data_IF_368731799624
#
_entry.id   IF_368731799624
#
_cell.length_a   1.000
_cell.length_b   1.000
_cell.length_c   1.000
_cell.angle_alpha   90.00
_cell.angle_beta   90.00
_cell.angle_gamma   90.00
#
_symmetry.space_group_name_H-M   'P 1'
#
loop_
_entity.id
_entity.type
_entity.pdbx_description
1 polymer ?
#
# COMPACT_ATOMS: atom_id res chain seq x y z
N UNK A 1 11.88 -11.57 -6.70
CA UNK A 1 10.39 -10.82 -6.83
C UNK A 1 10.92 -9.71 -7.15
N UNK A 2 11.51 -8.47 -7.28
CA UNK A 2 11.21 -7.14 -8.05
C UNK A 2 12.13 -7.12 -9.36
N UNK A 3 12.92 -8.24 -9.81
CA UNK A 3 13.35 -8.19 -11.12
C UNK A 3 12.05 -8.78 -12.09
N UNK A 4 11.48 -9.67 -11.49
CA UNK A 4 10.13 -10.19 -12.40
C UNK A 4 9.26 -9.04 -12.47
N UNK A 5 8.87 -8.80 -11.23
CA UNK A 5 7.86 -7.67 -11.74
C UNK A 5 8.03 -6.33 -12.18
N UNK A 6 9.57 -5.99 -12.33
CA UNK A 6 9.66 -4.99 -12.97
C UNK A 6 10.29 -5.79 -14.68
N UNK A 7 10.01 -6.43 -15.08
CA UNK A 7 10.13 -7.59 -16.45
C UNK A 7 9.29 -6.72 -17.31
N UNK A 8 7.70 -6.64 -17.12
CA UNK A 8 6.58 -6.13 -17.83
C UNK A 8 7.38 -4.20 -18.18
N UNK A 9 7.76 -3.89 -17.21
CA UNK A 9 8.05 -2.29 -17.34
C UNK A 9 9.71 -2.35 -18.35
N UNK A 10 10.60 -3.14 -17.95
CA UNK A 10 11.69 -3.29 -18.98
C UNK A 10 11.43 -3.77 -20.19
N UNK A 11 10.97 -4.32 -20.58
CA UNK A 11 10.12 -4.76 -21.73
C UNK A 11 8.94 -3.43 -22.66
N UNK A 12 8.82 -2.54 -21.61
CA UNK A 12 8.37 -1.69 -22.73
C UNK A 12 6.61 -2.08 -22.57
N UNK A 13 5.93 -2.90 -22.00
CA UNK A 13 4.79 -3.83 -22.06
C UNK A 13 3.96 -2.97 -21.23
N UNK A 14 4.83 -2.65 -20.12
CA UNK A 14 3.74 -1.78 -18.78
C UNK A 14 4.57 -0.54 -18.52
N UNK A 15 3.63 0.90 -18.68
CA UNK A 15 4.38 1.99 -17.92
C UNK A 15 5.21 1.79 -16.75
N UNK A 16 4.62 1.96 -15.55
CA UNK A 16 4.76 1.37 -13.93
C UNK A 16 4.47 -0.33 -13.49
N UNK A 17 4.82 -0.32 -12.13
CA UNK A 17 4.60 -1.89 -11.86
C UNK A 17 3.21 -2.09 -11.38
N UNK A 18 2.35 -1.06 -11.02
CA UNK A 18 1.00 -1.12 -10.82
C UNK A 18 -0.42 -1.51 -11.62
N UNK A 19 0.75 -1.13 -13.62
CA UNK A 19 -0.17 -1.60 -14.36
C UNK A 19 0.41 -3.09 -15.51
N UNK A 20 1.44 -3.98 -14.58
CA UNK A 20 2.12 -4.75 -14.95
C UNK A 20 1.19 -6.46 -14.64
N UNK A 21 0.32 -6.23 -15.17
CA UNK A 21 -0.86 -7.40 -15.31
C UNK A 21 -0.73 -8.96 -14.55
N UNK A 22 0.70 -9.14 -14.37
CA UNK A 22 0.78 -10.88 -14.63
C UNK A 22 2.19 -10.77 -13.56
N UNK A 23 2.43 -10.10 -12.74
CA UNK A 23 3.31 -10.00 -11.42
C UNK A 23 2.91 -9.87 -10.11
N UNK A 24 4.06 -10.25 -9.57
CA UNK A 24 3.42 -10.51 -7.83
C UNK A 24 3.39 -9.42 -7.50
N UNK A 25 3.86 -8.31 -7.59
CA UNK A 25 3.12 -6.70 -7.56
C UNK A 25 1.83 -6.12 -7.81
N UNK A 26 1.51 -6.64 -8.69
CA UNK A 26 0.31 -6.37 -9.25
C UNK A 26 -0.83 -7.18 -8.42
N UNK A 27 -0.82 -8.52 -8.08
CA UNK A 27 -1.57 -9.56 -7.36
C UNK A 27 -1.32 -8.55 -5.76
N UNK A 28 -0.16 -8.47 -5.42
CA UNK A 28 -0.33 -7.78 -3.75
C UNK A 28 -1.11 -6.43 -3.82
N UNK A 29 -0.93 -5.35 -4.80
CA UNK A 29 -1.62 -4.46 -4.32
C UNK A 29 -3.07 -4.81 -4.77
N UNK A 30 -3.90 -5.78 -5.37
CA UNK A 30 -4.96 -6.00 -5.35
C UNK A 30 -5.46 -6.62 -4.52
N UNK A 31 -4.40 -7.23 -3.83
CA UNK A 31 -4.99 -7.74 -2.18
C UNK A 31 -4.93 -6.27 -1.16
N UNK A 32 -4.24 -5.61 -1.29
CA UNK A 32 -4.09 -4.69 -0.63
C UNK A 32 -5.62 -3.58 -0.95
N UNK A 33 -5.79 -3.67 -1.95
CA UNK A 33 -7.29 -2.85 -2.26
C UNK A 33 -8.30 -3.63 -1.57
N UNK A 34 -8.41 -4.83 -1.69
CA UNK A 34 -9.20 -5.67 -1.30
C UNK A 34 -9.17 -5.64 0.41
N UNK A 35 -8.13 -4.92 1.28
CA UNK A 35 -8.17 -5.27 2.53
C UNK A 35 -7.84 -6.93 2.87
N UNK A 36 -7.33 -7.64 1.93
CA UNK A 36 -7.01 -9.21 2.32
C UNK A 36 -5.47 -9.37 2.02
N UNK A 37 -4.60 -8.33 2.58
CA UNK A 37 -3.49 -8.94 2.76
C UNK A 37 -2.96 -10.67 2.76
N UNK A 38 -3.67 -10.83 4.02
CA UNK A 38 -3.29 -12.18 4.77
C UNK A 38 -3.99 -13.45 4.15
N UNK A 39 -5.03 -13.34 2.67
CA UNK A 39 -5.51 -14.42 2.09
C UNK A 39 -4.35 -14.78 0.79
N UNK A 40 -3.49 -13.87 0.49
CA UNK A 40 -2.59 -13.76 -0.38
C UNK A 40 -1.78 -15.67 -0.60
N UNK A 41 -1.72 -16.14 -1.67
CA UNK A 41 -0.68 -17.26 -2.05
C UNK A 41 0.55 -17.09 -2.16
N UNK A 42 0.85 -15.87 -2.24
CA UNK A 42 2.43 -15.57 -2.14
C UNK A 42 2.99 -15.30 -0.91
N UNK A 43 4.06 -15.74 -0.71
CA UNK A 43 4.48 -15.55 0.75
C UNK A 43 4.62 -14.33 1.08
N UNK A 44 4.50 -14.20 2.54
CA UNK A 44 3.86 -12.77 2.85
C UNK A 44 5.21 -12.33 3.67
N UNK A 45 4.82 -11.09 3.90
CA UNK A 45 6.15 -9.95 4.29
C UNK A 45 6.29 -9.68 5.60
N UNK A 46 6.46 -10.26 6.57
CA UNK A 46 6.25 -9.92 7.96
C UNK A 46 7.64 -9.00 8.65
N UNK A 47 8.37 -8.34 7.58
CA UNK A 47 8.95 -7.02 8.61
C UNK A 47 10.14 -7.90 9.62
N UNK A 48 10.98 -6.67 9.94
CA UNK A 48 11.79 -7.28 11.01
C UNK A 48 11.49 -7.61 12.59
N UNK A 49 10.05 -6.88 13.13
CA UNK A 49 9.09 -6.93 14.97
C UNK A 49 8.83 -8.06 14.98
N UNK A 50 8.83 -8.87 14.14
CA UNK A 50 8.35 -10.36 14.64
C UNK A 50 8.87 -11.18 15.33
N UNK A 51 8.45 -10.68 17.22
CA UNK A 51 8.51 -11.50 17.96
C UNK A 51 8.74 -12.98 17.98
N UNK A 52 7.66 -13.33 17.66
CA UNK A 52 7.29 -15.03 16.70
C UNK A 52 8.30 -15.18 15.62
N UNK A 53 8.98 -16.11 15.34
CA UNK A 53 9.43 -16.48 14.17
C UNK A 53 7.87 -16.59 13.33
N UNK A 54 7.85 -16.06 12.32
CA UNK A 54 6.58 -15.90 11.51
C UNK A 54 7.04 -16.23 10.15
N UNK A 55 6.68 -17.36 9.77
CA UNK A 55 7.12 -17.76 8.26
C UNK A 55 6.51 -16.85 7.33
N UNK A 56 8.13 -16.39 6.57
CA UNK A 56 7.54 -14.70 5.76
C UNK A 56 9.10 -14.34 5.58
N UNK A 57 9.00 -13.49 4.41
CA UNK A 57 9.99 -12.21 4.16
C UNK A 57 10.39 -11.23 4.98
N UNK A 58 11.66 -11.74 5.75
CA UNK A 58 11.64 -10.38 7.10
C UNK A 58 11.78 -8.89 6.36
N UNK A 59 10.73 -8.29 5.63
CA UNK A 59 11.46 -7.02 4.55
C UNK A 59 9.38 -6.69 5.12
N UNK A 60 9.38 -5.14 5.24
CA UNK A 60 8.06 -4.72 5.30
C UNK A 60 7.80 -4.40 3.65
N UNK A 61 6.43 -4.61 3.69
CA UNK A 61 5.75 -4.27 2.73
C UNK A 61 5.84 -3.22 1.88
N UNK A 62 5.77 -1.67 2.52
CA UNK A 62 5.81 -0.78 2.12
C UNK A 62 7.07 -0.47 1.52
N UNK A 63 8.51 -1.04 2.39
CA UNK A 63 9.92 -0.57 1.80
C UNK A 63 9.95 -1.56 0.38
N UNK A 64 9.49 -2.49 0.51
CA UNK A 64 9.52 -3.62 -0.54
C UNK A 64 8.46 -2.55 -2.28
N UNK A 65 7.49 -1.87 -1.76
CA UNK A 65 7.04 -1.33 -2.88
C UNK A 65 8.00 -0.31 -2.93
N UNK A 66 7.97 0.62 -2.05
CA UNK A 66 9.34 1.64 -2.48
C UNK A 66 10.37 1.58 -3.40
N UNK A 67 11.50 -0.05 -2.98
CA UNK A 67 12.16 -0.19 -3.65
C UNK A 67 12.37 -0.99 -5.50
N UNK A 68 11.25 -1.26 -4.94
CA UNK A 68 10.60 -2.04 -6.99
C UNK A 68 10.31 -0.31 -7.47
N UNK A 69 9.94 1.15 -7.34
CA UNK A 69 9.79 2.39 -7.56
C UNK A 69 11.34 2.68 -8.38
N UNK A 70 12.19 2.32 -7.08
CA UNK A 70 13.45 3.12 -6.87
C UNK A 70 14.37 2.08 -8.06
N UNK A 71 14.11 0.61 -7.89
CA UNK A 71 15.16 0.17 -8.84
C UNK A 71 14.30 0.39 -10.50
N UNK A 72 12.97 0.55 -10.76
CA UNK A 72 12.27 0.25 -11.95
C UNK A 72 12.56 1.64 -12.91
N UNK A 73 13.22 3.02 -11.60
CA UNK A 73 13.26 4.17 -12.16
C UNK A 73 15.37 4.22 -13.00
N UNK A 74 15.93 3.10 -12.14
CA UNK A 74 17.14 3.18 -13.11
C UNK A 74 17.35 2.82 -14.42
N UNK A 75 17.77 3.74 -14.97
CA UNK A 75 18.02 3.64 -16.28
C UNK A 75 18.75 2.62 -16.52
N UNK A 76 18.39 1.63 -17.36
CA UNK A 76 19.83 0.24 -17.92
C UNK A 76 20.43 0.88 -19.25
N UNK A 77 21.18 0.79 -19.49
CA UNK A 77 22.01 0.97 -21.14
C UNK A 77 21.15 0.07 -22.54
N UNK A 78 20.63 -0.24 -22.96
CA UNK A 78 20.22 -1.28 -23.92
C UNK A 78 18.69 -1.92 -23.49
N UNK A 79 18.08 -1.30 -22.38
CA UNK A 79 16.64 -1.79 -22.02
C UNK A 79 15.35 -0.47 -22.37
N UNK A 80 14.42 -1.36 -23.03
CA UNK A 80 13.67 -0.11 -24.10
C UNK A 80 12.41 0.33 -22.92
N UNK A 81 12.60 0.04 -21.40
CA UNK A 81 11.54 0.71 -20.95
C UNK A 81 12.53 0.74 -19.53
N UNK A 82 11.82 1.84 -18.90
CA UNK A 82 12.23 1.96 -17.22
C UNK A 82 10.95 3.33 -16.86
N UNK A 83 10.70 3.15 -15.69
CA UNK A 83 9.34 4.16 -14.85
C UNK A 83 10.14 5.69 -15.09
N UNK A 84 9.29 6.43 -16.11
CA UNK A 84 9.74 7.82 -16.25
C UNK A 84 9.96 8.28 -14.42
N UNK A 85 11.08 9.41 -14.54
CA UNK A 85 11.30 10.52 -13.42
C UNK A 85 10.36 11.42 -12.84
N UNK A 86 9.64 11.53 -14.36
CA UNK A 86 8.76 12.86 -14.01
C UNK A 86 7.52 12.15 -12.69
N UNK A 87 7.36 11.08 -12.86
CA UNK A 87 5.78 10.21 -12.10
C UNK A 87 6.11 10.31 -10.96
N UNK A 88 5.00 10.93 -9.98
CA UNK A 88 5.10 10.88 -8.18
C UNK A 88 5.88 9.07 -7.95
N UNK A 89 6.49 9.40 -7.04
CA UNK A 89 6.44 8.78 -6.06
C UNK A 89 5.33 7.69 -5.80
N UNK A 90 5.97 5.94 -6.26
CA UNK A 90 4.61 5.38 -5.99
C UNK A 90 3.79 4.49 -4.73
N UNK A 91 4.05 5.49 -3.95
CA UNK A 91 3.18 5.94 -2.77
C UNK A 91 1.80 6.83 -2.77
N UNK A 92 2.31 7.95 -3.65
CA UNK A 92 1.45 9.27 -4.16
C UNK A 92 1.02 8.56 -5.19
N UNK A 93 1.15 7.75 -5.57
CA UNK A 93 0.07 7.31 -7.19
C UNK A 93 -0.39 6.30 -6.50
N UNK A 94 -0.10 5.54 -5.54
CA UNK A 94 -1.10 4.47 -4.73
C UNK A 94 -2.26 5.03 -4.18
N UNK A 95 -1.73 5.80 -3.35
CA UNK A 95 -2.87 6.88 -2.71
C UNK A 95 -3.59 8.06 -3.56
N UNK A 96 -3.66 8.29 -4.37
CA UNK A 96 -4.13 8.76 -5.47
C UNK A 96 -5.42 8.29 -5.94
N UNK A 97 -5.50 6.94 -5.54
CA UNK A 97 -7.06 5.86 -5.71
C UNK A 97 -7.06 6.09 -4.81
N UNK A 98 -7.13 6.50 -3.04
CA UNK A 98 -8.12 6.75 -2.39
C UNK A 98 -7.92 8.43 -1.89
N UNK A 99 -8.71 9.07 -2.00
CA UNK A 99 -8.57 10.89 -1.96
C UNK A 99 -9.14 11.00 -0.80
N UNK A 100 -9.66 9.91 -0.04
CA UNK A 100 -9.93 10.30 1.20
C UNK A 100 -8.57 9.96 1.73
N UNK A 101 -7.93 9.72 1.91
CA UNK A 101 -6.26 9.35 2.79
C UNK A 101 -6.03 10.94 2.88
N UNK A 102 -5.76 12.13 1.64
CA UNK A 102 -5.33 13.18 1.64
C UNK A 102 -5.96 13.85 3.09
N UNK A 103 -7.60 13.68 2.69
CA UNK A 103 -8.58 14.32 3.17
C UNK A 103 -8.23 13.71 4.72
N UNK A 104 -7.44 13.06 4.97
CA UNK A 104 -7.49 12.04 6.41
C UNK A 104 -6.95 13.06 7.41
N UNK A 105 -5.42 13.15 6.41
CA UNK A 105 -4.19 13.35 6.72
C UNK A 105 -4.23 15.17 7.20
N UNK A 106 -5.16 16.24 6.31
CA UNK A 106 -5.70 17.57 6.50
C UNK A 106 -6.68 17.94 7.75
N UNK A 107 -7.98 17.08 8.08
CA UNK A 107 -8.81 17.21 8.71
C UNK A 107 -8.26 16.37 10.34
N UNK A 108 -7.80 15.68 10.07
CA UNK A 108 -7.29 15.00 11.34
C UNK A 108 -6.62 16.15 12.42
N UNK A 109 -5.98 16.79 12.05
CA UNK A 109 -5.22 17.98 12.26
C UNK A 109 -6.20 19.39 12.37
N UNK A 110 -7.29 19.66 11.60
CA UNK A 110 -8.37 20.37 11.68
C UNK A 110 -9.36 20.58 12.73
N UNK A 111 -9.28 19.14 13.13
CA UNK A 111 -10.59 18.70 13.74
C UNK A 111 -10.01 17.88 14.42
N UNK A 112 -10.05 18.08 15.51
CA UNK A 112 -9.52 17.23 17.09
C UNK A 112 -11.13 16.04 17.09
N UNK A 113 -10.78 14.93 16.63
CA UNK A 113 -11.17 14.25 16.61
C UNK A 113 -11.08 12.88 17.77
N UNK A 114 -11.74 12.57 19.05
CA UNK A 114 -11.55 11.96 19.82
C UNK A 114 -11.46 10.64 19.48
N UNK A 115 -11.75 10.05 18.60
CA UNK A 115 -12.12 8.33 18.25
C UNK A 115 -11.95 8.83 16.60
N UNK A 116 -11.10 7.40 16.10
CA UNK A 116 -10.66 7.17 14.41
C UNK A 116 -10.58 6.01 14.29
N UNK A 117 -11.71 5.71 13.32
CA UNK A 117 -11.36 4.33 12.73
C UNK A 117 -13.14 3.99 12.23
N UNK A 118 -13.07 2.74 11.63
CA UNK A 118 -13.95 2.08 10.97
C UNK A 118 -15.77 2.44 11.50
N UNK A 119 -16.82 2.69 11.14
CA UNK A 119 -18.14 2.86 11.79
C UNK A 119 -18.47 1.58 12.46
N UNK A 120 -17.87 0.23 12.21
CA UNK A 120 -18.35 -0.67 13.00
C UNK A 120 -17.82 -0.71 14.09
N UNK A 121 -16.49 -0.38 14.33
CA UNK A 121 -15.52 -0.10 15.13
C UNK A 121 -16.21 1.35 15.92
N UNK A 122 -16.54 2.05 15.44
CA UNK A 122 -16.70 3.14 16.54
C UNK A 122 -18.55 2.70 16.99
N UNK A 123 -19.13 2.13 16.66
CA UNK A 123 -20.49 1.59 17.29
C UNK A 123 -20.02 0.93 18.34
N UNK A 124 -19.13 -0.09 18.00
CA UNK A 124 -18.75 -1.34 19.03
C UNK A 124 -18.38 0.06 20.50
N UNK A 125 -17.73 0.74 20.30
CA UNK A 125 -16.98 1.80 21.14
C UNK A 125 -17.91 2.66 22.16
N UNK A 126 -18.59 2.88 21.10
CA UNK A 126 -20.23 3.47 21.39
C UNK A 126 -20.70 3.05 22.72
N UNK A 127 -21.11 1.61 22.05
CA UNK A 127 -21.79 0.38 23.18
C UNK A 127 -20.55 0.50 24.35
N UNK A 128 -19.81 -0.12 24.31
CA UNK A 128 -19.06 -0.16 25.32
C UNK A 128 -18.68 1.17 26.45
N UNK A 129 -18.95 2.67 25.66
CA UNK A 129 -18.36 3.33 26.88
C UNK A 129 -19.78 3.85 27.08
N UNK A 130 -20.84 3.10 27.19
CA UNK A 130 -21.95 3.73 27.11
C UNK A 130 -22.69 5.15 26.49
N UNK A 131 -21.90 5.30 25.87
CA UNK A 131 -22.34 7.35 25.52
C UNK A 131 -23.47 6.86 24.20
N UNK A 132 -24.26 8.01 24.11
CA UNK A 132 -25.32 8.26 23.25
C UNK A 132 -25.17 9.12 22.10
N UNK A 133 -23.44 9.81 22.19
CA UNK A 133 -23.13 10.02 20.90
C UNK A 133 -21.27 9.95 21.22
N UNK A 134 -20.48 9.41 19.69
CA UNK A 134 -19.16 9.51 19.50
C UNK A 134 -18.77 10.68 19.10
N UNK A 135 -17.87 11.26 19.24
CA UNK A 135 -17.23 12.41 18.46
C UNK A 135 -15.68 11.70 17.54
N UNK A 136 -15.95 11.01 16.53
CA UNK A 136 -15.26 10.51 15.98
C UNK A 136 -15.61 10.81 14.25
N UNK A 137 -14.15 10.24 13.78
CA UNK A 137 -14.01 10.52 12.45
C UNK A 137 -14.17 8.80 12.05
N UNK A 138 -15.23 8.36 10.78
CA UNK A 138 -15.23 6.88 10.43
C UNK A 138 -14.46 6.98 9.48
N UNK A 139 -13.44 5.44 8.89
CA UNK A 139 -12.77 5.30 8.20
C UNK A 139 -12.68 4.21 7.51
#
# INVERSE_FOLDING_TARGET
MAYTDLNPVRAGIAKTPETSEYTSFKRRLALLNAGQVTRSKLFPFVGESSEKKSDGVPFRLIDYIEWVDWIGRQVREGKPGHIDNKQPNILIRLSASHPDSFDLCTRLERKRYLWVGSSKRLQIVKHRLNRQRLHGLSI
#
